data_IF_828447671752
#
_entry.id   IF_828447671752
#
_cell.length_a   1.000
_cell.length_b   1.000
_cell.length_c   1.000
_cell.angle_alpha   90.00
_cell.angle_beta   90.00
_cell.angle_gamma   90.00
#
_symmetry.space_group_name_H-M   'P 1'
#
loop_
_entity.id
_entity.type
_entity.pdbx_description
1 polymer ?
#
# COMPACT_ATOMS: atom_id res chain seq x y z
N UNK A 1 15.68 10.98 12.06
CA UNK A 1 15.08 12.25 11.84
C UNK A 1 13.81 11.78 12.35
N UNK A 2 12.98 12.58 13.53
CA UNK A 2 11.94 12.03 14.16
C UNK A 2 10.88 13.02 13.57
N UNK A 3 9.76 12.18 12.76
CA UNK A 3 8.77 12.96 12.12
C UNK A 3 7.64 13.14 12.73
N UNK A 4 7.15 13.02 13.68
CA UNK A 4 6.11 12.83 14.73
C UNK A 4 6.73 13.71 16.38
N UNK A 5 5.65 14.13 16.60
CA UNK A 5 6.03 15.04 18.22
C UNK A 5 6.23 13.71 19.36
N UNK A 6 6.91 14.02 20.28
CA UNK A 6 8.04 13.12 20.97
C UNK A 6 6.99 12.07 21.62
N UNK A 7 5.43 12.68 22.32
CA UNK A 7 4.32 11.83 22.39
C UNK A 7 3.44 10.48 21.57
N UNK A 8 4.44 11.08 20.38
CA UNK A 8 3.68 9.83 19.27
C UNK A 8 4.87 8.51 19.35
N UNK A 9 6.03 9.38 19.34
CA UNK A 9 6.88 8.36 19.02
C UNK A 9 6.89 7.21 19.79
N UNK A 10 6.64 7.10 21.36
CA UNK A 10 7.17 6.49 22.48
C UNK A 10 5.34 5.76 23.01
N UNK A 11 4.59 5.39 22.27
CA UNK A 11 3.09 4.94 22.42
C UNK A 11 3.24 3.89 20.95
N UNK A 12 2.45 2.42 21.60
CA UNK A 12 2.07 1.96 20.64
C UNK A 12 0.68 2.32 19.42
N UNK A 13 1.20 1.99 18.27
CA UNK A 13 0.06 2.42 17.76
C UNK A 13 -0.96 1.37 17.28
N UNK A 14 -2.25 0.86 17.15
CA UNK A 14 -2.93 0.14 16.95
C UNK A 14 -4.01 0.82 15.89
N UNK A 15 -3.96 -0.35 14.87
CA UNK A 15 -4.70 0.24 14.08
C UNK A 15 -5.30 -1.41 13.00
N UNK A 16 -6.86 -0.93 12.88
CA UNK A 16 -7.34 -2.31 12.03
C UNK A 16 -7.31 -2.28 10.78
N UNK A 17 -7.22 -3.09 9.78
CA UNK A 17 -6.69 -3.92 8.86
C UNK A 17 -7.96 -4.51 8.39
N UNK A 18 -8.75 -4.37 6.82
CA UNK A 18 -9.47 -5.03 6.44
C UNK A 18 -9.22 -5.17 4.67
N UNK A 19 -9.56 -6.35 4.98
CA UNK A 19 -9.20 -6.63 3.17
C UNK A 19 -9.81 -7.22 2.53
N UNK A 20 -10.52 -7.12 1.50
CA UNK A 20 -11.64 -7.51 0.54
C UNK A 20 -11.31 -7.63 -0.88
N UNK A 21 -11.78 -8.66 -1.39
CA UNK A 21 -11.31 -9.37 -2.73
C UNK A 21 -12.53 -8.52 -3.48
N UNK A 22 -11.81 -7.86 -4.54
CA UNK A 22 -12.60 -7.01 -6.13
C UNK A 22 -12.71 -8.09 -6.89
N UNK A 23 -13.16 -7.95 -7.98
CA UNK A 23 -13.04 -8.10 -9.59
C UNK A 23 -11.56 -8.67 -9.78
N UNK A 24 -10.63 -7.65 -9.63
CA UNK A 24 -9.16 -7.32 -10.63
C UNK A 24 -8.28 -7.77 -9.29
N UNK A 25 -8.71 -7.70 -8.21
CA UNK A 25 -7.37 -7.76 -7.27
C UNK A 25 -7.63 -7.64 -5.69
N UNK A 26 -7.83 -6.74 -5.08
CA UNK A 26 -7.39 -6.28 -3.57
C UNK A 26 -8.11 -5.04 -2.88
N UNK A 27 -9.21 -4.50 -2.42
CA UNK A 27 -8.80 -3.30 -1.71
C UNK A 27 -8.65 -3.69 0.03
N UNK A 28 -7.50 -3.12 0.25
CA UNK A 28 -6.79 -3.04 1.92
C UNK A 28 -7.14 -1.73 2.53
N UNK A 29 -7.68 -1.59 3.38
CA UNK A 29 -8.26 -0.35 4.17
C UNK A 29 -7.75 -0.44 5.57
N UNK A 30 -6.66 0.21 5.74
CA UNK A 30 -6.01 0.72 7.41
C UNK A 30 -6.89 1.33 8.03
N UNK A 31 -7.04 1.27 9.28
CA UNK A 31 -7.71 2.90 10.03
C UNK A 31 -6.46 2.84 11.08
N UNK A 32 -6.76 3.93 11.82
CA UNK A 32 -5.65 4.17 12.71
C UNK A 32 -5.88 5.76 13.39
N UNK A 33 -5.85 5.66 14.79
CA UNK A 33 -5.34 6.79 15.33
C UNK A 33 -5.32 8.02 14.92
N UNK A 34 -6.10 9.45 14.79
CA UNK A 34 -5.75 10.86 14.64
C UNK A 34 -6.14 10.63 12.95
N UNK A 35 -7.28 10.09 12.86
CA UNK A 35 -7.91 9.95 11.43
C UNK A 35 -7.14 9.57 10.40
N UNK A 36 -6.18 9.00 10.48
CA UNK A 36 -5.74 8.08 9.54
C UNK A 36 -6.36 6.87 8.93
N UNK A 37 -7.06 7.10 7.85
CA UNK A 37 -7.76 6.40 6.47
C UNK A 37 -6.86 6.01 5.57
N UNK A 38 -6.38 5.05 5.13
CA UNK A 38 -5.32 4.50 4.17
C UNK A 38 -6.15 3.87 3.57
N UNK A 39 -6.62 3.68 1.93
CA UNK A 39 -7.02 3.10 1.26
C UNK A 39 -6.58 2.37 0.09
N UNK A 40 -6.16 1.19 0.17
CA UNK A 40 -4.93 0.97 -0.92
C UNK A 40 -6.07 0.03 -1.96
N UNK A 41 -5.69 0.00 -3.53
CA UNK A 41 -6.22 -0.95 -4.19
C UNK A 41 -4.84 -1.79 -5.20
N UNK A 42 -4.69 -3.28 -4.67
CA UNK A 42 -3.81 -3.61 -5.21
C UNK A 42 -4.52 -4.26 -6.32
N UNK A 43 -4.10 -4.37 -8.06
CA UNK A 43 -4.89 -4.71 -8.72
C UNK A 43 -3.52 -5.29 -10.01
N UNK A 44 -4.63 -6.07 -10.64
CA UNK A 44 -3.56 -6.91 -11.73
C UNK A 44 -3.98 -6.22 -12.98
N UNK A 45 -3.12 -5.52 -14.04
CA UNK A 45 -3.50 -4.61 -14.97
C UNK A 45 -2.83 -5.19 -15.97
N UNK A 46 -3.32 -5.00 -17.23
CA UNK A 46 -2.52 -4.91 -18.23
C UNK A 46 -1.26 -3.88 -18.59
N UNK A 47 0.02 -4.05 -18.57
CA UNK A 47 1.01 -3.67 -18.84
C UNK A 47 1.48 -1.96 -19.04
N UNK A 48 0.59 -1.36 -20.48
CA UNK A 48 0.11 -0.65 -20.94
C UNK A 48 -0.57 0.42 -20.22
N UNK A 49 -1.29 -0.16 -18.76
CA UNK A 49 -2.28 0.66 -17.92
C UNK A 49 -1.15 1.18 -17.01
N UNK A 50 -0.38 0.56 -16.71
CA UNK A 50 0.60 1.59 -15.77
C UNK A 50 1.33 2.82 -15.67
N UNK A 51 1.04 3.45 -14.89
CA UNK A 51 1.42 4.80 -14.78
C UNK A 51 3.29 4.96 -14.51
N UNK A 52 3.72 5.00 -15.38
CA UNK A 52 5.39 5.18 -15.22
C UNK A 52 6.35 4.26 -14.30
N UNK A 53 6.57 3.20 -15.09
CA UNK A 53 8.17 2.45 -14.81
C UNK A 53 8.70 1.76 -15.49
N UNK A 54 10.10 2.09 -15.67
CA UNK A 54 11.29 1.61 -16.67
C UNK A 54 11.02 0.10 -16.72
N UNK A 55 10.62 -0.97 -16.25
CA UNK A 55 10.67 -2.33 -16.28
C UNK A 55 9.85 -3.01 -17.39
N UNK A 56 10.70 -3.44 -18.55
CA UNK A 56 9.29 -4.28 -19.53
C UNK A 56 8.70 -5.58 -19.03
N UNK A 57 7.43 -4.72 -18.75
CA UNK A 57 6.05 -6.76 -18.78
C UNK A 57 6.20 -6.75 -19.87
N UNK A 58 5.28 -7.90 -20.17
CA UNK A 58 5.60 -8.65 -21.23
C UNK A 58 4.03 -8.39 -21.40
N UNK A 59 3.02 -8.44 -20.47
CA UNK A 59 1.79 -8.70 -20.47
C UNK A 59 0.07 -8.04 -19.15
N UNK A 60 0.64 -8.55 -18.31
CA UNK A 60 0.31 -8.03 -16.82
C UNK A 60 1.00 -7.52 -15.63
N UNK A 61 0.76 -7.04 -15.03
CA UNK A 61 1.25 -6.04 -14.01
C UNK A 61 0.49 -5.87 -12.70
N UNK A 62 1.00 -6.10 -11.40
CA UNK A 62 1.04 -5.42 -10.10
C UNK A 62 0.35 -4.34 -10.04
N UNK A 63 0.05 -3.61 -9.41
CA UNK A 63 0.02 -2.30 -9.49
C UNK A 63 -0.74 -1.48 -8.25
N UNK A 64 -0.23 -0.96 -7.24
CA UNK A 64 -0.71 -0.30 -6.25
C UNK A 64 -1.57 1.56 -5.98
N UNK A 65 -3.15 1.51 -5.90
CA UNK A 65 -3.41 2.90 -6.09
C UNK A 65 -3.65 3.15 -4.59
N UNK A 66 -2.99 4.32 -3.91
CA UNK A 66 -3.19 4.29 -2.31
C UNK A 66 -3.48 5.83 -2.50
N UNK A 67 -5.05 6.04 -1.57
CA UNK A 67 -5.87 7.00 -0.69
C UNK A 67 -5.11 7.14 0.38
N UNK A 68 -5.02 8.27 1.09
CA UNK A 68 -4.94 8.71 2.94
C UNK A 68 -5.66 9.88 2.98
N UNK A 69 -6.21 9.42 3.78
CA UNK A 69 -6.89 10.55 4.29
C UNK A 69 -6.09 10.38 5.70
N UNK A 70 -5.77 11.77 6.05
CA UNK A 70 -4.93 11.84 7.41
C UNK A 70 -5.05 13.47 7.83
N UNK A 71 -4.37 13.70 8.95
CA UNK A 71 -4.11 14.92 9.42
C UNK A 71 -2.93 15.49 8.38
N UNK A 72 -2.84 16.59 8.19
CA UNK A 72 -1.34 17.43 7.13
C UNK A 72 0.11 16.88 7.66
N UNK A 73 -0.28 16.85 9.56
CA UNK A 73 1.35 16.04 10.38
C UNK A 73 1.40 14.71 9.92
N UNK A 74 0.60 13.87 9.39
CA UNK A 74 0.96 12.32 9.19
C UNK A 74 1.16 12.09 7.64
N UNK A 75 0.23 13.08 7.20
CA UNK A 75 0.38 12.70 5.61
C UNK A 75 1.56 12.17 4.93
N UNK A 76 2.70 12.92 5.28
CA UNK A 76 3.59 12.97 4.09
C UNK A 76 4.83 11.70 5.55
N UNK A 77 4.64 11.58 6.56
CA UNK A 77 4.82 10.49 7.07
C UNK A 77 4.37 8.90 6.72
N UNK A 78 2.88 8.72 6.31
CA UNK A 78 2.05 7.68 6.16
C UNK A 78 2.97 7.70 4.18
N UNK A 79 2.61 8.47 3.74
CA UNK A 79 3.12 8.21 2.11
C UNK A 79 4.34 7.83 2.17
N UNK A 80 5.21 8.08 2.90
CA UNK A 80 6.76 7.86 2.88
C UNK A 80 7.05 6.57 3.30
N UNK A 81 5.91 5.86 4.31
CA UNK A 81 5.77 4.53 4.46
C UNK A 81 5.00 3.73 3.31
N UNK A 82 4.23 4.45 3.11
CA UNK A 82 3.56 3.43 1.90
C UNK A 82 4.39 3.21 0.67
N UNK A 83 5.91 4.03 0.09
CA UNK A 83 6.02 4.52 -0.90
C UNK A 83 7.59 3.33 -0.58
N UNK A 84 8.20 3.50 0.99
CA UNK A 84 9.08 2.50 1.43
C UNK A 84 8.85 1.39 1.36
N UNK A 85 7.52 0.79 1.79
CA UNK A 85 7.13 -0.42 1.98
C UNK A 85 6.42 -1.14 0.40
N UNK A 86 6.38 -0.53 -0.31
CA UNK A 86 5.14 -1.23 -1.14
C UNK A 86 6.10 -2.10 -1.90
N UNK A 87 7.96 -2.18 -2.50
CA UNK A 87 8.37 -3.05 -3.24
C UNK A 87 8.67 -4.51 -2.23
N UNK A 88 8.53 -4.77 -0.76
CA UNK A 88 8.21 -5.66 -0.41
C UNK A 88 6.78 -6.03 0.07
N UNK A 89 5.89 -5.45 -0.05
CA UNK A 89 4.53 -5.66 -0.13
C UNK A 89 3.97 -6.63 -1.61
N UNK A 90 4.41 -5.78 -2.70
CA UNK A 90 4.57 -6.34 -3.72
C UNK A 90 5.24 -7.62 -4.19
N UNK A 91 6.32 -7.76 -3.87
CA UNK A 91 7.21 -9.14 -3.95
C UNK A 91 6.91 -10.29 -3.17
N UNK A 92 5.63 -10.17 -2.04
CA UNK A 92 5.18 -10.87 -1.22
C UNK A 92 3.68 -11.37 -2.30
N UNK A 93 3.11 -10.57 -3.02
CA UNK A 93 2.23 -10.82 -4.05
C UNK A 93 2.44 -11.87 -5.14
N UNK A 94 4.07 -11.26 -6.03
CA UNK A 94 4.19 -12.09 -6.78
C UNK A 94 4.38 -13.75 -6.25
N UNK A 95 4.99 -13.30 -4.55
CA UNK A 95 5.65 -14.83 -4.51
C UNK A 95 4.23 -15.90 -4.38
N UNK A 96 3.42 -15.16 -3.91
CA UNK A 96 2.01 -16.01 -3.86
C UNK A 96 1.90 -16.31 -4.66
N UNK A 97 1.67 -15.59 -6.37
CA UNK A 97 0.64 -15.84 -7.43
C UNK A 97 1.53 -17.11 -8.18
N UNK A 98 2.94 -17.27 -7.63
CA UNK A 98 4.00 -18.17 -8.14
C UNK A 98 3.60 -19.53 -7.53
N UNK A 99 3.31 -19.76 -6.29
CA UNK A 99 3.05 -20.62 -5.78
C UNK A 99 1.66 -21.39 -5.69
N UNK A 100 0.85 -20.26 -6.55
CA UNK A 100 -0.45 -21.48 -7.02
C UNK A 100 0.12 -21.49 -8.53
N UNK A 101 0.67 -21.67 -9.16
CA UNK A 101 1.28 -21.66 -10.60
C UNK A 101 1.60 -22.93 -10.84
N UNK A 102 2.59 -23.82 -9.68
CA UNK A 102 3.41 -24.61 -9.21
C UNK A 102 2.45 -25.81 -9.15
#
# INVERSE_FOLDING_TARGET
MHTLPRGLWDTTVSFTAEMTNIENGLEWVIKAPMGLVQTSFWRIVPAEERDKVEEPATELVIVEDVEIKASRLLVGTVKGKCESNYKGIHAKFLAHLKELEA
#
